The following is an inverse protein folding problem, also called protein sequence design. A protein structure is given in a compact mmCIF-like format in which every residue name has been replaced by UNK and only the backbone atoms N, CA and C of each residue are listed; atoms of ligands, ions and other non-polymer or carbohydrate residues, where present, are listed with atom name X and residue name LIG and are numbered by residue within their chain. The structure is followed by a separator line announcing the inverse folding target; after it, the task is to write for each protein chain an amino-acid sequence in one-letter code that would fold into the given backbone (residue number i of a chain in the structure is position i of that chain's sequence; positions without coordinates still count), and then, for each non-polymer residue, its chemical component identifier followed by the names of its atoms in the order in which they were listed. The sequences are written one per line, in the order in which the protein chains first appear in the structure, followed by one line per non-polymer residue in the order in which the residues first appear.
data_IF_250221404830
#
_entry.id   IF_250221404830
#
_cell.length_a   1.000
_cell.length_b   1.000
_cell.length_c   1.000
_cell.angle_alpha   90.00
_cell.angle_beta   90.00
_cell.angle_gamma   90.00
#
_symmetry.space_group_name_H-M   'P 1'
#
loop_
_entity.id
_entity.type
_entity.pdbx_description
1 polymer ?
#
# COMPACT_ATOMS: atom_id res chain seq x y z
N UNK A 1 3.22 -3.97 -15.12
CA UNK A 1 3.93 -3.67 -14.40
C UNK A 1 4.33 -4.09 -12.96
N UNK A 2 5.35 -3.79 -12.29
CA UNK A 2 6.04 -4.35 -10.84
C UNK A 2 6.14 -3.96 -9.65
N UNK A 3 6.04 -4.16 -8.81
CA UNK A 3 6.67 -3.65 -7.24
C UNK A 3 7.38 -4.32 -6.51
N UNK A 4 8.45 -3.74 -6.13
CA UNK A 4 9.94 -4.62 -5.39
C UNK A 4 9.45 -3.53 -3.63
N UNK A 5 9.78 -4.42 -2.80
CA UNK A 5 9.71 -3.76 -1.85
C UNK A 5 10.84 -4.08 -0.70
N UNK A 6 11.54 -2.92 -0.38
CA UNK A 6 13.10 -3.17 -0.32
C UNK A 6 12.82 -3.69 1.40
N UNK A 7 14.01 -4.37 1.94
CA UNK A 7 14.14 -4.95 2.85
C UNK A 7 13.33 -4.12 4.44
N UNK A 8 13.94 -2.89 4.51
CA UNK A 8 13.12 -1.77 5.40
C UNK A 8 11.88 -2.14 5.35
N UNK A 9 11.10 -1.76 3.98
CA UNK A 9 9.75 -1.92 4.16
C UNK A 9 9.31 -3.14 4.54
N UNK A 10 9.63 -4.37 4.27
CA UNK A 10 9.45 -5.83 4.51
C UNK A 10 8.98 -5.71 5.85
N UNK A 11 10.23 -5.75 6.58
CA UNK A 11 10.75 -5.23 7.95
C UNK A 11 9.55 -4.60 8.96
N UNK A 12 9.32 -3.34 8.62
CA UNK A 12 8.09 -2.73 8.53
C UNK A 12 7.03 -3.43 8.58
N UNK A 13 6.50 -4.10 7.64
CA UNK A 13 5.20 -4.77 7.73
C UNK A 13 5.07 -6.08 8.37
N UNK A 14 6.22 -6.22 8.68
CA UNK A 14 6.64 -6.90 9.59
C UNK A 14 6.08 -7.36 11.04
N UNK A 15 7.14 -6.27 11.58
CA UNK A 15 6.69 -5.31 12.81
C UNK A 15 5.41 -5.16 13.08
N UNK A 16 5.11 -4.51 12.22
CA UNK A 16 3.56 -4.36 12.62
C UNK A 16 2.88 -5.35 12.17
N UNK A 17 2.36 -6.83 11.65
CA UNK A 17 2.07 -7.65 11.79
C UNK A 17 2.11 -8.58 13.39
N UNK A 18 3.76 -7.79 14.26
CA UNK A 18 3.37 -8.58 15.38
C UNK A 18 2.87 -7.87 16.60
N UNK A 19 3.05 -6.58 16.67
CA UNK A 19 2.86 -5.29 17.70
C UNK A 19 1.20 -4.96 17.05
N UNK A 20 0.93 -4.84 16.21
CA UNK A 20 -0.75 -4.64 16.30
C UNK A 20 -1.73 -6.32 16.55
N UNK A 21 -2.24 -5.37 17.53
CA UNK A 21 -3.38 -6.84 18.29
C UNK A 21 -4.79 -6.75 17.32
N UNK A 22 -4.94 -5.42 16.53
CA UNK A 22 -5.80 -5.53 16.13
C UNK A 22 -5.75 -5.47 14.18
N UNK A 23 -6.72 -6.20 14.03
CA UNK A 23 -6.56 -6.91 12.26
C UNK A 23 -6.58 -6.25 11.07
N UNK A 24 -6.41 -4.42 11.66
CA UNK A 24 -7.26 -3.05 10.61
C UNK A 24 -5.58 -2.34 10.52
N UNK A 25 -4.61 -2.64 10.38
CA UNK A 25 -3.49 -1.84 10.62
C UNK A 25 -3.27 -1.26 9.06
N UNK A 26 -3.56 0.10 8.52
CA UNK A 26 -3.50 1.01 7.69
C UNK A 26 -2.32 1.15 7.47
N UNK A 27 -2.47 1.73 6.10
CA UNK A 27 -1.22 2.89 6.08
C UNK A 27 -0.77 3.21 4.61
N UNK A 28 0.44 4.15 4.71
CA UNK A 28 0.93 4.34 3.14
C UNK A 28 2.54 3.68 2.79
N UNK A 29 2.61 4.09 1.16
CA UNK A 29 3.82 3.32 1.09
C UNK A 29 4.87 4.19 0.54
N UNK A 30 5.46 4.29 0.65
CA UNK A 30 6.57 5.41 0.13
C UNK A 30 8.05 4.68 -0.61
N UNK A 31 8.30 5.97 -1.98
CA UNK A 31 9.63 5.43 -2.25
C UNK A 31 9.14 6.15 -4.01
N UNK A 32 9.64 5.76 -4.94
CA UNK A 32 9.79 5.84 -6.33
C UNK A 32 8.91 5.11 -7.58
N UNK A 33 8.72 5.50 -8.13
CA UNK A 33 8.75 4.94 -10.04
C UNK A 33 10.28 5.39 -10.82
N UNK A 34 9.98 4.08 -11.43
CA UNK A 34 11.07 4.48 -12.59
C UNK A 34 10.40 3.33 -13.72
N UNK A 35 10.84 4.23 -14.91
CA UNK A 35 9.55 3.52 -15.54
C UNK A 35 8.46 2.54 -15.32
N UNK A 36 8.56 1.64 -15.61
CA UNK A 36 7.18 0.69 -15.15
C UNK A 36 7.21 0.01 -13.68
N UNK A 37 8.38 0.66 -12.95
CA UNK A 37 8.68 -0.27 -12.06
C UNK A 37 8.42 0.40 -10.41
N UNK A 38 7.70 -0.04 -9.75
CA UNK A 38 7.59 1.11 -8.58
C UNK A 38 8.39 0.28 -7.18
N UNK A 39 8.83 1.00 -6.65
CA UNK A 39 9.76 0.43 -5.17
C UNK A 39 9.51 1.17 -4.21
N UNK A 40 8.85 0.15 -3.60
CA UNK A 40 8.42 0.73 -1.85
C UNK A 40 9.84 0.24 -0.92
N UNK A 41 10.15 1.54 -0.19
CA UNK A 41 11.76 2.17 0.04
C UNK A 41 10.61 2.12 1.71
N UNK A 42 9.91 2.72 2.01
CA UNK A 42 9.52 2.96 3.44
C UNK A 42 7.99 2.68 3.50
N UNK A 43 7.77 2.54 4.89
CA UNK A 43 6.20 2.19 5.10
C UNK A 43 5.92 3.46 6.30
N UNK A 44 4.85 3.87 6.09
CA UNK A 44 4.06 5.30 6.75
C UNK A 44 2.60 4.23 7.49
N UNK A 45 2.80 3.89 8.93
CA UNK A 45 1.43 3.18 9.32
C UNK A 45 0.48 4.84 9.78
N UNK A 46 -0.76 4.41 9.66
CA UNK A 46 -1.98 4.94 9.59
C UNK A 46 -2.68 4.51 10.91
N UNK A 47 -2.81 5.32 11.79
CA UNK A 47 -4.13 4.91 13.13
C UNK A 47 -5.35 4.70 13.09
N UNK A 48 -6.37 5.22 11.89
CA UNK A 48 -7.44 5.55 11.98
C UNK A 48 -7.54 5.36 10.21
N UNK A 49 -7.74 4.31 9.50
CA UNK A 49 -7.87 4.14 8.22
C UNK A 49 -7.11 4.92 7.68
N UNK A 50 -6.48 5.04 6.17
CA UNK A 50 -5.92 6.02 5.15
C UNK A 50 -5.64 7.17 5.92
N UNK A 51 -6.57 8.08 5.17
CA UNK A 51 -6.54 9.44 5.52
C UNK A 51 -7.61 9.99 6.30
N UNK A 52 -7.91 11.13 6.77
CA UNK A 52 -9.46 11.76 6.96
C UNK A 52 -9.79 12.62 6.04
N UNK A 53 -9.29 12.67 4.61
CA UNK A 53 -9.68 14.04 3.96
C UNK A 53 -8.60 14.02 2.59
N UNK A 54 -9.04 14.05 1.17
CA UNK A 54 -8.24 14.63 0.46
C UNK A 54 -7.04 15.49 0.62
N UNK A 55 -7.50 16.80 1.25
CA UNK A 55 -7.13 17.82 1.60
C UNK A 55 -5.65 17.24 2.67
N UNK A 56 -6.01 16.63 3.13
CA UNK A 56 -4.64 15.60 4.18
C UNK A 56 -3.90 15.11 3.70
N UNK A 57 -4.63 13.78 2.62
CA UNK A 57 -3.92 13.38 1.34
C UNK A 57 -2.70 14.02 1.09
N UNK A 58 -3.07 15.43 0.12
CA UNK A 58 -2.21 16.25 -0.27
C UNK A 58 -1.70 16.78 0.31
N UNK A 59 -2.08 17.32 0.96
CA UNK A 59 -0.31 18.09 2.22
C UNK A 59 0.31 16.91 2.51
N UNK A 60 -0.07 15.31 2.90
CA UNK A 60 0.71 14.25 3.44
C UNK A 60 1.44 13.85 1.84
N UNK A 61 1.08 13.89 0.55
CA UNK A 61 2.04 13.76 -0.40
C UNK A 61 2.85 14.67 -0.62
N UNK A 62 2.74 16.36 -0.58
CA UNK A 62 3.46 17.30 -0.33
C UNK A 62 5.23 17.19 0.50
N UNK A 63 4.49 16.75 2.09
CA UNK A 63 5.37 16.58 2.69
C UNK A 63 6.47 15.50 2.32
N UNK A 64 5.76 14.36 1.42
CA UNK A 64 6.79 13.10 1.10
C UNK A 64 7.47 13.75 -0.10
N UNK A 65 7.18 15.04 -0.86
CA UNK A 65 7.79 15.54 -1.97
C UNK A 65 6.98 14.26 -3.24
N UNK A 66 5.96 14.05 -3.30
CA UNK A 66 5.29 13.33 -4.10
C UNK A 66 5.59 12.02 -4.03
N UNK A 67 6.23 11.26 -3.33
CA UNK A 67 6.75 10.10 -3.00
C UNK A 67 5.70 8.93 -2.44
N UNK A 68 4.62 9.74 -2.23
CA UNK A 68 3.41 8.30 -1.68
C UNK A 68 3.30 7.53 -3.13
N UNK A 69 3.32 6.47 -3.01
CA UNK A 69 2.97 5.40 -3.93
C UNK A 69 1.78 4.51 -3.87
N UNK A 70 1.71 4.38 -2.77
CA UNK A 70 0.27 4.46 -2.31
C UNK A 70 0.03 3.51 -0.99
N UNK A 71 -0.74 2.30 -1.36
CA UNK A 71 -1.36 2.44 0.24
C UNK A 71 -1.10 0.91 0.97
N UNK A 72 -1.18 0.29 1.93
CA UNK A 72 -1.11 -1.75 2.33
C UNK A 72 -2.34 -1.23 3.14
N UNK A 73 -3.31 -2.29 3.36
CA UNK A 73 -4.17 -2.45 4.28
C UNK A 73 -3.55 -4.18 4.74
N UNK A 74 -3.90 -4.54 6.56
CA UNK A 74 -4.26 -5.43 6.67
C UNK A 74 -5.48 -6.39 6.96
N UNK A 75 -6.06 -7.41 6.42
CA UNK A 75 -7.28 -8.02 6.26
C UNK A 75 -8.40 -7.24 5.31
N UNK A 76 -8.00 -6.49 4.28
CA UNK A 76 -9.23 -5.44 3.85
C UNK A 76 -10.66 -5.82 3.83
N UNK A 77 -11.76 -4.97 4.07
CA UNK A 77 -12.75 -5.57 3.78
C UNK A 77 -13.09 -4.64 2.00
N UNK A 78 -14.45 -5.40 1.89
CA UNK A 78 -14.61 -5.20 0.56
C UNK A 78 -14.86 -3.07 0.54
N UNK A 79 -15.66 -3.15 1.88
CA UNK A 79 -15.88 -1.29 2.33
C UNK A 79 -14.59 -0.20 1.72
N UNK A 80 -13.63 -0.95 2.35
CA UNK A 80 -12.19 -0.12 2.78
C UNK A 80 -11.31 -0.70 1.18
N UNK A 81 -11.69 -1.48 0.36
CA UNK A 81 -11.52 -1.72 -0.84
C UNK A 81 -12.06 -0.30 -1.83
N UNK A 82 -13.05 -0.49 -1.60
CA UNK A 82 -13.86 0.64 -2.74
C UNK A 82 -13.51 1.71 -1.89
N UNK A 83 -13.34 2.31 -1.20
CA UNK A 83 -12.95 3.59 -0.96
C UNK A 83 -11.42 3.94 -1.76
N UNK A 84 -10.52 2.88 -2.25
CA UNK A 84 -9.13 3.58 -2.87
C UNK A 84 -9.67 3.28 -4.50
N UNK A 85 -10.86 2.55 -5.02
CA UNK A 85 -11.35 2.20 -6.21
C UNK A 85 -11.99 4.19 -6.55
N UNK A 86 -10.88 5.05 -6.50
CA UNK A 86 -11.47 6.10 -6.64
C UNK A 86 -10.27 7.35 -7.21
N UNK A 87 -10.80 8.53 -8.61
CA UNK A 87 -9.71 8.96 -8.93
C UNK A 87 -8.57 9.46 -8.08
N UNK A 88 -8.33 9.82 -6.83
CA UNK A 88 -7.19 9.96 -6.45
C UNK A 88 -6.16 9.24 -6.06
N UNK A 89 -6.68 7.77 -6.12
CA UNK A 89 -5.75 6.44 -6.16
C UNK A 89 -5.31 5.67 -7.72
N UNK A 90 -5.78 6.53 -8.78
CA UNK A 90 -4.92 5.77 -9.50
C UNK A 90 -3.73 5.64 -10.19
N UNK A 91 -3.25 4.82 -10.71
CA UNK A 91 -2.14 4.50 -10.48
C UNK A 91 -1.12 4.38 -9.58
N UNK A 92 -2.01 4.61 -7.99
CA UNK A 92 -1.06 3.97 -7.10
C UNK A 92 -0.85 2.52 -6.74
N UNK A 93 -0.17 2.14 -5.99
CA UNK A 93 0.15 0.87 -5.60
C UNK A 93 -1.15 0.31 -4.26
N UNK A 94 -1.47 -0.83 -4.29
CA UNK A 94 -2.44 -1.15 -3.27
C UNK A 94 -2.03 -2.70 -2.73
N UNK A 95 -1.03 -2.56 -1.63
CA UNK A 95 -0.94 -4.40 -0.87
C UNK A 95 -1.85 -4.33 0.26
N UNK A 96 -2.61 -5.78 -0.34
CA UNK A 96 -3.48 -6.52 0.97
C UNK A 96 -2.88 -7.29 1.13
N UNK A 97 -2.63 -7.21 2.98
CA UNK A 97 -1.86 -8.12 3.78
C UNK A 97 -2.77 -9.12 4.32
N UNK A 98 -1.71 -10.38 4.61
CA UNK A 98 -2.46 -11.65 5.39
C UNK A 98 -1.57 -11.99 6.35
N UNK A 99 -1.66 -12.15 7.76
CA UNK A 99 -0.42 -12.23 8.68
C UNK A 99 -0.55 -14.52 8.06
N UNK A 100 0.52 -14.21 7.61
CA UNK A 100 1.00 -16.00 7.68
C UNK A 100 1.86 -17.16 8.10
N UNK A 101 1.23 -17.57 9.67
CA UNK A 101 1.72 -18.76 10.01
C UNK A 101 3.56 -19.39 9.39
N UNK A 102 3.30 -19.65 8.06
CA UNK A 102 4.33 -19.99 7.73
C UNK A 102 5.48 -19.15 6.79
N UNK A 103 4.85 -18.26 6.61
CA UNK A 103 6.00 -17.22 5.28
C UNK A 103 5.60 -15.93 6.37
N UNK A 104 5.29 -15.33 7.64
CA UNK A 104 5.27 -14.39 8.27
C UNK A 104 4.39 -13.61 7.78
N UNK A 105 3.95 -13.25 6.19
CA UNK A 105 3.27 -12.40 5.63
C UNK A 105 2.94 -12.98 4.35
N UNK A 106 1.69 -13.20 3.93
CA UNK A 106 1.24 -12.99 2.65
C UNK A 106 0.74 -11.77 1.99
N UNK A 107 1.15 -11.11 0.43
CA UNK A 107 1.42 -10.36 0.40
C UNK A 107 0.62 -10.55 -0.93
N UNK A 108 -0.87 -9.55 -1.15
CA UNK A 108 -1.07 -9.27 -3.07
C UNK A 108 -0.59 -8.02 -2.88
N UNK A 109 -0.58 -7.47 -4.41
CA UNK A 109 -0.20 -6.64 -4.12
C UNK A 109 -1.11 -5.93 -6.26
N UNK A 110 -1.65 -4.66 -6.19
CA UNK A 110 -2.15 -4.29 -7.69
C UNK A 110 -1.64 -3.06 -7.76
N UNK A 111 -2.11 -2.40 -8.71
CA UNK A 111 -2.27 -1.27 -9.56
C UNK A 111 -4.15 -0.89 -9.01
N UNK A 112 -4.44 0.38 -8.55
CA UNK A 112 -5.60 1.03 -8.72
C UNK A 112 -5.72 1.49 -10.36
N UNK A 113 -6.23 1.02 -11.40
CA UNK A 113 -6.08 1.12 -12.84
C UNK A 113 -7.87 1.14 -13.04
N UNK A 114 -8.11 2.05 -14.56
CA UNK A 114 -9.03 2.38 -15.02
C UNK A 114 -9.33 1.99 -16.28
N UNK A 115 -10.58 1.80 -16.51
CA UNK A 115 -11.20 1.42 -18.16
C UNK A 115 -12.11 2.03 -17.98
N UNK A 116 -13.40 1.73 -17.58
CA UNK A 116 -15.14 2.33 -17.18
C UNK A 116 -15.00 2.48 -15.45
N UNK A 117 -14.74 1.65 -14.94
CA UNK A 117 -14.60 1.67 -13.46
C UNK A 117 -13.69 1.39 -13.20
N UNK A 118 -13.24 2.17 -11.99
CA UNK A 118 -11.43 1.87 -10.75
C UNK A 118 -11.94 0.45 -10.44
N UNK A 119 -10.79 -0.53 -10.91
CA UNK A 119 -10.44 -1.65 -10.20
C UNK A 119 -8.67 -1.52 -9.96
N UNK A 120 -8.87 -3.36 -8.83
CA UNK A 120 -7.27 -3.35 -8.42
C UNK A 120 -7.15 -4.67 -9.69
N UNK A 121 -5.93 -3.83 -10.33
CA UNK A 121 -5.07 -4.53 -11.52
C UNK A 121 -4.25 -5.17 -10.83
N UNK A 122 -4.00 -6.64 -10.55
CA UNK A 122 -2.60 -7.05 -10.16
C UNK A 122 -1.45 -7.40 -10.99
N UNK A 123 -0.42 -7.13 -9.78
CA UNK A 123 0.84 -7.19 -10.35
C UNK A 123 1.64 -7.73 -9.62
N UNK A 124 2.74 -8.13 -10.02
CA UNK A 124 4.03 -9.14 -9.27
C UNK A 124 4.57 -7.80 -8.39
N UNK A 125 4.65 -8.43 -6.73
CA UNK A 125 5.81 -8.10 -6.13
C UNK A 125 7.22 -9.29 -6.20
N UNK A 126 7.59 -8.09 -6.08
CA UNK A 126 9.18 -8.71 -5.82
C UNK A 126 9.74 -8.56 -4.22
N UNK A 127 10.97 -9.11 -4.33
CA UNK A 127 11.49 -8.50 -2.78
C UNK A 127 13.05 -7.79 -3.26
N UNK A 128 13.23 -6.80 -3.05
CA UNK A 128 14.78 -6.42 -2.72
C UNK A 128 15.59 -8.04 -2.42
N UNK A 129 16.38 -8.69 -2.53
CA UNK A 129 18.21 -9.54 -2.50
C UNK A 129 19.07 -8.83 -1.37
#
# INVERSE_FOLDING_TARGET
MDAYLSREARQTLEALSLVSSNQNSDGFLIGHKRGHRLFVEKILPSMKGFFPSLKKYHELDELYEGQLLGFFSFRPDEKKINKLLAPHAYGKLFLEIYPNPQKRLKIKSYVVDYEKDFFLSPIKLKNFR
#
